data_IF_254746929828
#
_entry.id   IF_254746929828
#
_cell.length_a   1.000
_cell.length_b   1.000
_cell.length_c   1.000
_cell.angle_alpha   90.00
_cell.angle_beta   90.00
_cell.angle_gamma   90.00
#
_symmetry.space_group_name_H-M   'P 1'
#
loop_
_entity.id
_entity.type
_entity.pdbx_description
1 polymer ?
#
# COMPACT_ATOMS: atom_id res chain seq x y z
N UNK A 1 16.16 -10.83 10.90
CA UNK A 1 15.57 -10.46 11.99
C UNK A 1 15.27 -11.09 12.94
N UNK A 2 15.55 -11.46 14.57
CA UNK A 2 14.82 -12.30 14.72
C UNK A 2 13.14 -11.58 15.03
N UNK A 3 12.86 -12.46 15.97
CA UNK A 3 11.14 -12.26 16.52
C UNK A 3 11.40 -11.48 17.46
N UNK A 4 12.57 -11.04 18.36
CA UNK A 4 12.75 -10.02 19.67
C UNK A 4 12.88 -8.86 18.89
N UNK A 5 13.41 -8.49 17.96
CA UNK A 5 14.16 -7.59 16.85
C UNK A 5 13.00 -6.72 16.39
N UNK A 6 11.93 -7.71 15.98
CA UNK A 6 10.82 -7.07 15.05
C UNK A 6 10.26 -6.73 16.05
N UNK A 7 9.88 -7.10 17.24
CA UNK A 7 9.01 -6.70 18.41
C UNK A 7 9.42 -5.49 19.12
N UNK A 8 10.76 -5.76 19.20
CA UNK A 8 11.30 -4.23 19.76
C UNK A 8 11.41 -2.93 18.44
N UNK A 9 11.36 -3.48 17.48
CA UNK A 9 11.16 -2.23 16.21
C UNK A 9 9.48 -1.63 16.17
N UNK A 10 8.76 -2.65 16.42
CA UNK A 10 7.59 -2.09 16.85
C UNK A 10 7.02 -1.05 17.97
N UNK A 11 7.76 -2.02 19.28
CA UNK A 11 7.74 -1.02 19.99
C UNK A 11 8.07 0.50 20.14
N UNK A 12 9.68 0.74 19.19
CA UNK A 12 9.88 1.72 18.80
C UNK A 12 9.07 2.50 18.07
N UNK A 13 8.34 2.33 17.19
CA UNK A 13 7.56 3.10 16.27
C UNK A 13 6.53 3.51 16.91
N UNK A 14 5.76 2.39 17.78
CA UNK A 14 4.72 2.77 18.27
C UNK A 14 4.74 4.05 19.00
N UNK A 15 5.88 4.03 20.20
CA UNK A 15 6.28 4.90 21.06
C UNK A 15 6.53 6.40 20.34
N UNK A 16 7.44 6.00 18.98
CA UNK A 16 7.74 7.49 18.50
C UNK A 16 6.36 8.27 17.69
N UNK A 17 5.67 7.06 17.24
CA UNK A 17 4.60 8.23 16.75
C UNK A 17 2.94 8.12 17.97
N UNK A 18 3.59 7.84 18.76
CA UNK A 18 2.11 8.27 20.22
C UNK A 18 1.00 7.13 20.15
N UNK A 19 1.47 6.10 19.51
CA UNK A 19 0.10 5.16 19.03
C UNK A 19 0.62 3.97 19.99
N UNK A 20 1.45 4.08 20.70
CA UNK A 20 1.70 2.58 22.02
C UNK A 20 0.64 2.18 22.75
N UNK A 21 -0.34 3.46 22.84
CA UNK A 21 -1.52 3.30 23.95
C UNK A 21 -3.28 2.92 23.14
N UNK A 22 -2.45 2.48 21.55
CA UNK A 22 -3.76 2.58 20.83
C UNK A 22 -3.83 1.37 20.41
N UNK A 23 -2.69 0.12 20.35
CA UNK A 23 -2.27 -0.94 19.76
C UNK A 23 -0.95 -1.16 20.20
N UNK A 24 -1.02 -2.40 20.23
CA UNK A 24 -0.05 -3.72 21.17
C UNK A 24 1.22 -3.88 19.85
N UNK A 25 2.36 -3.70 19.96
CA UNK A 25 3.51 -4.01 19.01
C UNK A 25 3.56 -5.55 18.33
N UNK A 26 2.90 -6.16 19.48
CA UNK A 26 2.61 -7.44 18.98
C UNK A 26 2.00 -7.81 17.76
N UNK A 27 0.74 -7.13 17.76
CA UNK A 27 -0.57 -7.01 16.83
C UNK A 27 0.15 -6.42 15.31
N UNK A 28 0.77 -5.41 15.50
CA UNK A 28 1.31 -4.77 14.40
C UNK A 28 2.44 -5.95 14.23
N UNK A 29 3.34 -6.72 14.50
CA UNK A 29 4.27 -7.42 13.66
C UNK A 29 3.24 -8.61 13.15
N UNK A 30 2.15 -9.33 14.04
CA UNK A 30 1.33 -10.24 13.10
C UNK A 30 0.94 -9.64 11.97
N UNK A 31 0.41 -8.17 11.78
CA UNK A 31 0.07 -7.70 10.81
C UNK A 31 0.95 -7.62 9.73
N UNK A 32 1.87 -7.05 9.82
CA UNK A 32 2.95 -6.89 9.16
C UNK A 32 3.43 -8.77 8.18
N UNK A 33 3.36 -9.60 9.18
CA UNK A 33 3.63 -10.76 8.73
C UNK A 33 2.39 -11.54 7.70
N UNK A 34 1.13 -11.87 8.56
CA UNK A 34 0.03 -11.49 7.46
C UNK A 34 0.20 -10.70 6.03
N UNK A 35 0.36 -9.56 5.70
CA UNK A 35 0.61 -8.81 4.78
C UNK A 35 1.80 -9.56 3.93
N UNK A 36 3.09 -10.16 4.42
CA UNK A 36 3.73 -10.82 3.54
C UNK A 36 3.67 -11.91 3.10
N UNK A 37 2.53 -12.82 3.77
CA UNK A 37 2.21 -14.24 3.56
C UNK A 37 1.28 -13.69 2.35
N UNK A 38 0.24 -12.76 2.62
CA UNK A 38 -0.28 -12.16 1.75
C UNK A 38 0.21 -12.26 0.18
N UNK A 39 1.56 -11.36 0.21
CA UNK A 39 2.33 -11.04 -0.80
C UNK A 39 2.97 -12.61 -1.42
N UNK A 40 3.48 -13.36 -0.30
CA UNK A 40 3.52 -15.01 -0.83
C UNK A 40 2.94 -15.42 -1.60
N UNK A 41 1.58 -15.65 -1.31
CA UNK A 41 0.34 -16.08 -1.71
C UNK A 41 0.29 -15.50 -3.02
N UNK A 42 -0.11 -14.45 -3.18
CA UNK A 42 -1.41 -13.81 -4.60
C UNK A 42 0.00 -13.65 -5.56
N UNK A 43 1.51 -13.18 -4.67
CA UNK A 43 2.25 -12.27 -6.10
C UNK A 43 3.98 -12.84 -5.73
N UNK A 44 3.64 -14.14 -5.62
CA UNK A 44 4.54 -15.36 -5.46
C UNK A 44 6.01 -14.73 -6.49
N UNK A 45 7.26 -14.03 -5.53
CA UNK A 45 8.11 -14.13 -6.40
C UNK A 45 8.80 -12.20 -6.70
N UNK A 46 7.64 -11.38 -6.41
CA UNK A 46 7.12 -9.96 -6.45
C UNK A 46 8.28 -9.23 -5.92
N UNK A 47 9.16 -8.47 -6.36
CA UNK A 47 9.77 -7.11 -5.72
C UNK A 47 8.91 -6.12 -5.19
N UNK A 48 9.12 -6.48 -3.44
CA UNK A 48 8.13 -5.30 -2.92
C UNK A 48 8.73 -4.23 -2.87
N UNK A 49 8.34 -2.82 -3.28
CA UNK A 49 9.13 -2.13 -2.68
C UNK A 49 7.72 -0.95 -2.02
N UNK A 50 8.59 -0.07 -0.95
CA UNK A 50 7.35 0.61 -0.27
C UNK A 50 7.75 2.30 -0.39
N UNK A 51 6.82 3.08 -0.24
CA UNK A 51 6.81 4.15 0.17
C UNK A 51 7.84 5.45 -1.29
N UNK A 52 7.24 4.73 -2.54
CA UNK A 52 7.81 5.35 -3.17
C UNK A 52 7.39 6.73 -3.82
N UNK A 53 8.32 7.71 -4.10
CA UNK A 53 8.23 9.07 -4.41
C UNK A 53 8.17 9.40 -5.96
N UNK A 54 7.00 9.51 -6.73
CA UNK A 54 6.88 9.48 -8.06
C UNK A 54 6.92 11.29 -8.67
N UNK A 55 7.24 11.75 -10.01
CA UNK A 55 7.23 12.51 -10.33
C UNK A 55 6.60 12.82 -11.75
N UNK A 56 5.55 13.00 -12.39
CA UNK A 56 5.29 12.76 -14.06
C UNK A 56 4.77 13.82 -14.40
N UNK A 57 4.65 13.97 -15.51
CA UNK A 57 3.84 15.08 -16.72
C UNK A 57 2.58 14.60 -16.81
N UNK A 58 1.48 15.00 -16.36
CA UNK A 58 -0.05 14.48 -17.17
C UNK A 58 0.21 14.61 -18.40
N UNK A 59 -1.23 13.95 -19.22
CA UNK A 59 -1.79 14.60 -20.63
C UNK A 59 -1.77 15.65 -21.18
N UNK A 60 -2.05 16.44 -20.12
CA UNK A 60 -2.28 18.19 -19.81
C UNK A 60 -0.54 18.72 -19.36
N UNK A 61 0.57 18.14 -19.76
CA UNK A 61 1.30 18.35 -19.03
C UNK A 61 1.76 19.15 -17.86
N UNK A 62 1.01 19.14 -17.15
CA UNK A 62 0.93 19.59 -15.92
C UNK A 62 1.88 18.53 -14.89
N UNK A 63 2.65 19.37 -14.03
CA UNK A 63 3.79 18.12 -13.17
C UNK A 63 2.94 17.86 -11.81
N UNK A 64 3.09 16.74 -11.99
CA UNK A 64 2.53 15.87 -10.84
C UNK A 64 3.44 15.30 -10.28
N UNK A 65 2.95 15.31 -8.62
CA UNK A 65 4.29 14.35 -7.65
C UNK A 65 3.01 13.89 -6.58
N UNK A 66 3.55 12.86 -6.35
CA UNK A 66 2.82 11.79 -4.97
C UNK A 66 3.81 11.11 -4.90
N UNK A 67 3.21 10.48 -3.68
CA UNK A 67 3.91 8.91 -3.33
C UNK A 67 3.43 7.23 -2.76
N UNK A 68 3.79 6.79 -3.44
CA UNK A 68 2.93 5.75 -3.47
C UNK A 68 3.03 4.60 -1.80
N UNK A 69 2.64 4.22 -1.44
CA UNK A 69 2.95 3.33 -0.12
C UNK A 69 3.45 1.80 -0.87
N UNK A 70 2.48 1.43 -1.19
CA UNK A 70 3.48 -0.26 -1.78
C UNK A 70 3.55 0.15 -3.38
N UNK A 71 4.44 -0.96 -3.91
CA UNK A 71 4.99 -0.99 -5.41
C UNK A 71 5.02 -2.71 -6.04
N UNK A 72 4.16 -3.50 -6.05
CA UNK A 72 4.67 -4.58 -6.37
C UNK A 72 5.02 -4.76 -7.75
N UNK A 73 6.83 -5.17 -7.95
CA UNK A 73 6.77 -5.75 -9.24
C UNK A 73 6.68 -7.51 -9.33
N UNK A 74 5.77 -7.37 -10.67
CA UNK A 74 5.38 -8.84 -11.30
C UNK A 74 6.07 -9.39 -12.83
N UNK A 75 6.69 -10.43 -13.12
CA UNK A 75 6.71 -10.11 -14.55
C UNK A 75 5.74 -10.10 -15.43
N UNK A 76 4.11 -10.01 -14.87
CA UNK A 76 2.99 -9.38 -16.06
C UNK A 76 3.19 -7.96 -15.48
N UNK A 77 3.38 -7.28 -15.18
CA UNK A 77 3.58 -5.97 -14.62
C UNK A 77 3.77 -5.46 -13.24
N UNK A 78 3.30 -3.87 -13.41
CA UNK A 78 3.31 -3.59 -11.40
C UNK A 78 1.75 -3.53 -11.24
N UNK A 79 1.98 -4.18 -9.54
CA UNK A 79 0.72 -4.06 -9.04
C UNK A 79 0.46 -3.05 -7.86
N UNK A 80 -0.38 -2.14 -7.82
CA UNK A 80 -0.24 -0.38 -7.08
C UNK A 80 -1.29 -1.53 -5.53
N UNK A 81 -0.53 -1.24 -4.69
CA UNK A 81 -1.69 -1.11 -3.32
C UNK A 81 -1.03 0.31 -2.67
N UNK A 82 -2.57 0.57 -2.04
CA UNK A 82 -2.64 2.29 -0.95
C UNK A 82 -3.17 1.63 0.19
N UNK A 83 -2.59 2.15 1.75
CA UNK A 83 -3.13 1.90 2.79
C UNK A 83 -4.08 2.83 3.23
N UNK A 84 -5.38 2.84 3.51
CA UNK A 84 -6.31 3.64 3.83
C UNK A 84 -6.93 3.17 5.17
N UNK A 85 -7.58 3.95 6.07
CA UNK A 85 -8.13 4.02 7.08
C UNK A 85 -9.23 4.70 7.47
N UNK A 86 -10.59 3.75 7.32
CA UNK A 86 -11.52 4.68 7.28
C UNK A 86 -12.88 4.11 8.83
N UNK A 87 -13.36 4.86 8.99
CA UNK A 87 -14.13 4.48 10.36
C UNK A 87 -15.42 3.90 10.05
N UNK A 88 -15.70 3.99 8.94
CA UNK A 88 -17.53 4.20 8.75
C UNK A 88 -17.81 2.75 8.55
N UNK A 89 -18.66 2.58 7.97
CA UNK A 89 -19.40 1.28 7.47
C UNK A 89 -19.84 0.68 6.18
N UNK A 90 -19.46 1.47 5.28
CA UNK A 90 -19.51 1.32 3.46
C UNK A 90 -17.72 1.63 3.19
N UNK A 91 -16.93 0.61 3.55
CA UNK A 91 -15.50 1.14 2.80
C UNK A 91 -15.58 0.74 1.61
N UNK A 92 -16.76 0.15 0.91
CA UNK A 92 -16.77 -0.21 -0.55
C UNK A 92 -16.77 0.94 -1.43
N UNK A 93 -18.15 2.09 -1.12
CA UNK A 93 -18.78 3.08 -1.54
C UNK A 93 -17.50 4.34 -1.10
N UNK A 94 -16.95 4.25 0.23
CA UNK A 94 -16.15 5.22 0.24
C UNK A 94 -14.32 4.95 -0.36
N UNK A 95 -14.24 3.55 -0.88
CA UNK A 95 -13.29 3.86 -2.19
C UNK A 95 -13.59 4.13 -3.18
N UNK A 96 -14.81 3.97 -3.69
CA UNK A 96 -15.36 4.91 -4.67
C UNK A 96 -15.56 5.97 -5.42
N UNK A 97 -16.01 6.60 -4.26
CA UNK A 97 -16.19 8.24 -3.75
C UNK A 97 -14.67 9.11 -3.76
N UNK A 98 -13.76 7.97 -2.93
CA UNK A 98 -12.52 9.28 -2.53
C UNK A 98 -11.33 8.49 -3.89
N UNK A 99 -10.87 7.41 -4.01
CA UNK A 99 -10.09 6.62 -3.73
C UNK A 99 -9.72 6.66 -5.70
N UNK A 100 -11.28 6.15 -6.43
CA UNK A 100 -10.82 5.72 -8.00
C UNK A 100 -9.69 7.07 -8.71
N UNK A 101 -9.84 8.10 -8.43
CA UNK A 101 -9.14 9.05 -9.22
C UNK A 101 -7.61 9.14 -8.86
N UNK A 102 -7.31 9.00 -7.35
CA UNK A 102 -5.95 9.18 -7.32
C UNK A 102 -5.32 7.78 -7.91
N UNK A 103 -5.79 6.66 -7.61
CA UNK A 103 -5.02 5.20 -8.07
C UNK A 103 -4.69 5.37 -9.46
N UNK A 104 -6.01 6.38 -10.12
CA UNK A 104 -5.48 5.90 -11.65
C UNK A 104 -4.66 7.20 -12.00
N UNK A 105 -4.09 7.76 -11.50
CA UNK A 105 -3.16 8.91 -11.51
C UNK A 105 -1.61 8.34 -10.92
N UNK A 106 -2.17 7.36 -9.86
CA UNK A 106 -0.73 6.41 -9.42
C UNK A 106 -0.65 5.53 -10.59
N UNK A 107 -1.46 4.65 -11.22
CA UNK A 107 -1.20 3.85 -12.76
C UNK A 107 -0.48 4.80 -13.67
N UNK A 108 -0.97 5.92 -14.13
CA UNK A 108 -0.46 6.49 -14.69
C UNK A 108 0.88 7.10 -15.04
N UNK A 109 1.68 6.93 -13.62
CA UNK A 109 2.75 7.69 -12.90
C UNK A 109 3.32 6.47 -13.50
N UNK A 110 3.30 5.63 -12.93
CA UNK A 110 3.64 3.57 -13.01
C UNK A 110 4.16 3.94 -14.06
N UNK A 111 3.03 3.77 -15.07
CA UNK A 111 3.13 3.17 -16.64
C UNK A 111 3.70 4.09 -17.57
N UNK A 112 3.84 5.23 -17.25
CA UNK A 112 4.83 6.47 -18.07
C UNK A 112 6.12 6.57 -17.38
N UNK A 113 6.27 5.94 -16.41
CA UNK A 113 7.93 6.11 -15.71
C UNK A 113 8.79 4.74 -16.33
N UNK A 114 7.97 3.67 -15.97
CA UNK A 114 8.71 2.38 -16.14
C UNK A 114 8.42 1.67 -17.71
N UNK A 115 7.52 2.06 -18.33
CA UNK A 115 7.03 1.78 -19.78
C UNK A 115 6.39 0.11 -19.66
N UNK A 116 5.92 -0.15 -18.54
CA UNK A 116 5.42 -1.50 -18.20
C UNK A 116 3.85 -1.27 -17.68
N UNK A 117 2.65 -2.05 -18.13
CA UNK A 117 1.65 -1.81 -17.51
C UNK A 117 0.99 -2.29 -15.97
N UNK A 118 0.35 -1.66 -15.52
CA UNK A 118 -0.31 -1.79 -14.07
C UNK A 118 -1.12 -2.92 -14.28
N UNK A 119 -1.37 -3.97 -13.44
CA UNK A 119 -1.63 -4.79 -13.99
C UNK A 119 -2.91 -5.49 -13.08
N UNK A 120 -3.03 -4.47 -12.16
CA UNK A 120 -3.88 -4.61 -10.49
C UNK A 120 -3.35 -3.39 -10.00
N UNK A 121 -4.79 -2.95 -9.06
CA UNK A 121 -4.72 -2.05 -8.04
C UNK A 121 -5.62 -2.20 -7.28
N UNK A 122 -5.22 -2.02 -6.01
CA UNK A 122 -5.55 -2.53 -4.49
C UNK A 122 -5.86 -1.30 -3.71
N UNK A 123 -6.73 -1.07 -2.96
CA UNK A 123 -6.52 -0.76 -1.82
C UNK A 123 -6.99 -1.52 -0.33
N UNK A 124 -5.44 -1.12 0.59
CA UNK A 124 -5.32 -2.30 1.61
C UNK A 124 -6.36 -1.08 3.25
N UNK A 125 -7.18 -1.82 3.75
CA UNK A 125 -7.38 -1.38 4.81
C UNK A 125 -7.26 -2.23 6.13
N UNK A 126 -6.51 -1.78 7.01
CA UNK A 126 -5.71 -2.28 8.20
C UNK A 126 -6.53 -2.62 9.11
N UNK A 127 -7.18 -1.29 9.31
CA UNK A 127 -8.26 -1.61 10.34
C UNK A 127 -9.24 -2.88 10.43
N UNK A 128 -9.39 -3.14 8.76
CA UNK A 128 -10.45 -3.98 8.85
C UNK A 128 -9.50 -5.52 8.24
N UNK A 129 -8.68 -5.28 8.55
CA UNK A 129 -7.76 -6.76 7.89
C UNK A 129 -7.99 -6.72 6.02
N UNK A 130 -8.53 -6.00 5.26
CA UNK A 130 -8.82 -6.53 3.93
C UNK A 130 -8.40 -5.66 3.30
N UNK A 131 -8.43 -6.80 1.85
CA UNK A 131 -7.66 -5.77 0.75
C UNK A 131 -9.16 -5.87 -0.30
N UNK A 132 -9.46 -4.55 -1.37
CA UNK A 132 -10.37 -4.36 -2.05
C UNK A 132 -9.55 -4.17 -3.15
N UNK A 133 -9.59 -5.16 -4.32
CA UNK A 133 -9.55 -4.52 -6.13
C UNK A 133 -10.03 -3.85 -6.21
N UNK A 134 -9.74 -3.05 -6.75
CA UNK A 134 -10.15 -1.99 -7.63
C UNK A 134 -10.12 -1.99 -9.14
N UNK A 135 -11.34 -1.55 -10.22
CA UNK A 135 -11.37 -2.21 -11.44
C UNK A 135 -12.12 -1.14 -11.80
#
# INVERSE_FOLDING_TARGET
MDAADRLRAAQRLLARWGAASAVEASVVVEAGERMLDFFAQHYAGATVTTEQSVTWRNADNQLMEARIDLLLETPAGYVLMDHKSYPGKDPVGHIKDKYIGQMQGYAEATESITGRPVVETLIHMPALGKVFRIS
#
